data_IF_943669331567
#
_entry.id   IF_943669331567
#
_cell.length_a   1.000
_cell.length_b   1.000
_cell.length_c   1.000
_cell.angle_alpha   90.00
_cell.angle_beta   90.00
_cell.angle_gamma   90.00
#
_symmetry.space_group_name_H-M   'P 1'
#
loop_
_entity.id
_entity.type
_entity.pdbx_description
1 polymer ?
#
# COMPACT_ATOMS: atom_id res chain seq x y z
N UNK A 1 -1.99 8.00 -1.98
CA UNK A 1 -1.99 8.28 -0.66
C UNK A 1 -1.59 9.79 -0.15
N UNK A 2 -1.47 10.71 0.70
CA UNK A 2 -1.20 11.53 1.05
C UNK A 2 0.23 11.17 1.71
N UNK A 3 1.68 12.47 0.97
CA UNK A 3 3.02 11.77 1.49
C UNK A 3 3.10 12.18 3.06
N UNK A 4 2.00 13.00 3.80
CA UNK A 4 2.61 12.59 5.57
C UNK A 4 2.39 11.60 6.10
N UNK A 5 1.61 10.28 5.43
CA UNK A 5 1.69 9.53 6.19
C UNK A 5 3.06 8.50 6.11
N UNK A 6 4.16 9.10 5.97
CA UNK A 6 5.34 8.24 5.80
C UNK A 6 6.15 9.03 7.30
N UNK A 7 5.53 9.71 7.61
CA UNK A 7 5.96 10.60 8.86
C UNK A 7 5.64 9.98 10.11
N UNK A 8 4.57 9.14 10.10
CA UNK A 8 3.92 8.28 11.00
C UNK A 8 4.23 6.90 11.45
N UNK A 9 5.59 7.05 12.05
CA UNK A 9 6.65 6.15 12.38
C UNK A 9 6.35 5.03 13.12
N UNK A 10 4.93 5.28 13.91
CA UNK A 10 3.79 4.10 14.32
C UNK A 10 3.18 3.88 14.05
N UNK A 11 2.60 4.28 12.67
CA UNK A 11 1.50 3.67 12.31
C UNK A 11 1.51 2.07 11.72
N UNK A 12 0.72 1.41 12.28
CA UNK A 12 0.45 -0.44 12.36
C UNK A 12 -0.20 -0.47 11.15
N UNK A 13 -1.24 -0.20 11.25
CA UNK A 13 -2.86 -0.05 10.30
C UNK A 13 -2.74 0.76 9.36
N UNK A 14 -3.08 0.89 7.87
CA UNK A 14 -3.81 1.55 7.00
C UNK A 14 -4.73 0.61 6.23
N UNK A 15 -5.89 0.93 6.31
CA UNK A 15 -6.80 0.64 5.14
C UNK A 15 -7.52 1.84 4.54
N UNK A 16 -7.40 1.64 3.50
CA UNK A 16 -7.83 2.68 1.89
C UNK A 16 -9.12 1.88 1.55
N UNK A 17 -10.32 2.91 1.45
CA UNK A 17 -11.41 2.33 0.94
C UNK A 17 -11.91 4.12 0.22
N UNK A 18 -12.23 3.58 -0.96
CA UNK A 18 -12.94 4.99 -1.85
C UNK A 18 -14.35 4.48 -1.90
N UNK A 19 -15.29 6.00 -1.77
CA UNK A 19 -16.50 5.94 -1.58
C UNK A 19 -17.23 5.66 -3.55
N UNK A 20 -16.53 6.01 -4.15
CA UNK A 20 -17.28 5.85 -5.52
C UNK A 20 -15.74 4.91 -6.32
N UNK A 21 -15.76 3.87 -7.09
CA UNK A 21 -15.04 3.32 -8.39
C UNK A 21 -14.44 2.08 -7.79
N UNK A 22 -13.62 0.70 -8.56
CA UNK A 22 -13.18 0.09 -8.01
C UNK A 22 -12.03 0.31 -7.94
N UNK A 23 -11.21 1.31 -7.69
CA UNK A 23 -9.36 1.19 -7.66
C UNK A 23 -8.93 1.69 -7.03
N UNK A 24 -7.57 0.84 -6.67
CA UNK A 24 -6.73 1.36 -5.78
C UNK A 24 -5.97 2.69 -5.72
N UNK A 25 -5.18 2.73 -4.30
CA UNK A 25 -4.49 4.09 -4.40
C UNK A 25 -2.80 3.49 -4.23
N UNK A 26 -2.39 4.73 -5.30
CA UNK A 26 -1.03 4.45 -5.16
C UNK A 26 -0.50 4.74 -4.17
N UNK A 27 0.67 4.26 -3.96
CA UNK A 27 1.45 4.61 -2.02
C UNK A 27 2.52 5.30 -2.66
N UNK A 28 2.64 6.89 -1.72
CA UNK A 28 3.80 7.60 -1.85
C UNK A 28 4.88 6.68 -1.81
N UNK A 29 6.13 7.22 -2.65
CA UNK A 29 7.87 6.99 -2.15
C UNK A 29 8.26 6.77 -0.44
N UNK A 30 8.62 5.93 -0.15
CA UNK A 30 9.00 5.95 1.07
C UNK A 30 8.40 5.14 1.96
N UNK A 31 7.20 4.87 1.71
CA UNK A 31 6.44 3.82 2.94
C UNK A 31 7.10 3.07 2.88
N UNK A 32 7.91 2.14 2.16
CA UNK A 32 8.63 1.16 2.90
C UNK A 32 9.92 1.55 4.26
N UNK A 33 9.97 2.81 4.64
CA UNK A 33 10.55 3.10 5.48
C UNK A 33 9.49 2.67 6.51
N UNK A 34 8.17 2.99 7.07
CA UNK A 34 7.60 2.31 7.86
C UNK A 34 7.73 0.76 8.51
N UNK A 35 8.81 0.88 9.15
CA UNK A 35 8.90 -0.13 9.87
C UNK A 35 7.97 -1.29 11.15
N UNK A 36 6.86 -0.13 11.37
CA UNK A 36 5.85 -1.16 12.51
C UNK A 36 4.79 -1.46 11.39
N UNK A 37 4.96 -1.52 10.19
CA UNK A 37 3.51 -1.86 9.62
C UNK A 37 3.20 -3.05 9.40
N UNK A 38 2.03 -3.75 10.01
CA UNK A 38 1.20 -4.69 9.94
C UNK A 38 -0.04 -4.81 8.81
N UNK A 39 -0.87 -3.94 8.08
CA UNK A 39 -1.50 -4.01 7.76
C UNK A 39 -1.74 -2.93 6.61
N UNK A 40 -1.87 -3.10 5.07
CA UNK A 40 -1.65 -2.20 4.08
C UNK A 40 -2.92 -2.57 3.34
N UNK A 41 -4.18 -2.05 3.11
CA UNK A 41 -5.09 -2.74 1.73
C UNK A 41 -5.85 -1.63 0.85
N UNK A 42 -6.13 -1.59 0.11
CA UNK A 42 -6.28 -0.60 -1.13
C UNK A 42 -5.71 -0.22 -2.18
N UNK A 43 -4.49 -0.82 -1.93
CA UNK A 43 -3.38 -0.21 -3.06
C UNK A 43 -3.51 -0.44 -4.21
N UNK A 44 -3.14 0.12 -5.24
CA UNK A 44 -2.76 -0.15 -6.60
C UNK A 44 -1.47 -0.83 -6.95
N UNK A 45 -1.49 -2.15 -7.61
CA UNK A 45 -0.09 -2.70 -7.63
C UNK A 45 0.96 -2.19 -9.06
N UNK A 46 0.70 -1.12 -9.63
CA UNK A 46 1.13 -0.19 -10.61
C UNK A 46 2.03 0.77 -9.93
N UNK A 47 3.16 1.26 -10.91
CA UNK A 47 4.27 1.99 -10.38
C UNK A 47 5.07 2.28 -9.58
N UNK A 48 6.41 0.91 -9.12
CA UNK A 48 7.28 1.00 -8.07
C UNK A 48 6.88 0.69 -6.86
N UNK A 49 4.99 0.10 -6.59
CA UNK A 49 4.68 -0.24 -5.20
C UNK A 49 5.56 -1.12 -4.87
N UNK A 50 5.78 -2.68 -5.83
CA UNK A 50 6.52 -3.54 -4.84
C UNK A 50 7.69 -3.20 -4.57
N UNK A 51 8.71 -2.61 -5.17
CA UNK A 51 9.75 -2.03 -4.10
C UNK A 51 9.29 -1.47 -3.09
N UNK A 52 8.74 -0.45 -2.85
CA UNK A 52 7.61 0.05 -1.10
C UNK A 52 7.76 -1.41 -0.54
N UNK A 53 6.63 -2.33 -0.91
CA UNK A 53 5.96 -2.92 -0.02
C UNK A 53 7.01 -4.39 -0.01
N UNK A 54 8.24 -4.49 -0.62
CA UNK A 54 9.24 -5.38 -0.34
C UNK A 54 9.97 -5.11 0.89
N UNK A 55 9.96 -3.65 1.03
CA UNK A 55 10.82 -3.48 2.70
C UNK A 55 9.65 -3.21 3.80
N UNK A 56 8.63 -3.51 3.15
CA UNK A 56 7.72 -3.47 4.99
C UNK A 56 7.82 -5.13 5.80
N UNK A 57 8.47 -5.29 5.76
CA UNK A 57 8.95 -6.99 6.61
C UNK A 57 8.15 -7.12 7.54
N UNK A 58 7.71 -6.25 8.09
CA UNK A 58 5.87 -6.74 9.36
C UNK A 58 4.98 -6.80 8.76
N UNK A 59 4.63 -6.86 7.22
CA UNK A 59 3.44 -6.80 6.95
C UNK A 59 2.99 -8.19 6.97
N UNK A 60 1.58 -8.17 7.37
CA UNK A 60 1.05 -9.46 7.57
C UNK A 60 -0.36 -9.70 7.08
N UNK A 61 -0.74 -8.13 6.36
CA UNK A 61 -1.79 -8.23 5.47
C UNK A 61 -2.01 -6.97 4.33
N UNK A 62 -1.70 -7.67 3.41
CA UNK A 62 -1.86 -6.95 2.35
C UNK A 62 -3.07 -7.16 1.36
N UNK A 63 -3.68 -5.40 0.98
CA UNK A 63 -4.82 -5.87 0.28
C UNK A 63 -4.13 -5.21 -0.87
N UNK A 64 -4.33 -5.47 -2.02
CA UNK A 64 -4.51 -4.99 -3.52
C UNK A 64 -5.77 -4.82 -4.65
N UNK A 65 -5.92 -3.81 -5.09
CA UNK A 65 -6.96 -3.81 -5.89
C UNK A 65 -6.35 -3.34 -7.63
N UNK A 66 -7.81 -4.17 -8.14
CA UNK A 66 -7.34 -3.91 -10.02
C UNK A 66 -6.26 -4.88 -10.09
N UNK A 67 -6.24 -5.85 -9.52
CA UNK A 67 -5.45 -7.26 -10.26
C UNK A 67 -6.13 -7.84 -11.36
N UNK A 68 -5.58 -7.45 -12.50
CA UNK A 68 -5.92 -7.99 -13.66
C UNK A 68 -5.18 -9.37 -13.63
N UNK A 69 -5.94 -10.30 -14.06
CA UNK A 69 -5.68 -11.43 -14.70
C UNK A 69 -4.50 -11.24 -15.98
N UNK A 70 -3.07 -11.52 -16.03
CA UNK A 70 -2.84 -11.25 -17.18
C UNK A 70 -3.40 -12.44 -18.05
N UNK A 71 -4.56 -12.35 -18.72
CA UNK A 71 -4.21 -12.81 -20.26
C UNK A 71 -3.34 -12.72 -21.22
N UNK A 72 -2.36 -14.05 -20.98
CA UNK A 72 -1.14 -14.12 -22.14
C UNK A 72 -2.22 -15.38 -22.68
#
# INVERSE_FOLDING_TARGET
MPKFVVSLSNLRHLKMFKNHGVCGVKIPEGVGSLRNFLTLTGIDPSGGTAGEIRNLTQLRRLGVLDVTEGYQ
#
